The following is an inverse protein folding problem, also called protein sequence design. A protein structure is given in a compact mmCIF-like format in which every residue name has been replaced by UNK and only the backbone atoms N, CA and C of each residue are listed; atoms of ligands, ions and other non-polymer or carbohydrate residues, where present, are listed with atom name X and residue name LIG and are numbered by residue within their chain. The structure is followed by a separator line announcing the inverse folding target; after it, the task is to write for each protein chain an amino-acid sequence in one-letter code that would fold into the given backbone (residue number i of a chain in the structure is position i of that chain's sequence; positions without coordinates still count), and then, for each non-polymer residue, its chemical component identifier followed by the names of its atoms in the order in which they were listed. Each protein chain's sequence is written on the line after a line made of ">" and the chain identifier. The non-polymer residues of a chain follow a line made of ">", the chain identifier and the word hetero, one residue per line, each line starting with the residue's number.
data_IF_449354804261
#
_entry.id   IF_449354804261
#
_cell.length_a   1.000
_cell.length_b   1.000
_cell.length_c   1.000
_cell.angle_alpha   90.00
_cell.angle_beta   90.00
_cell.angle_gamma   90.00
#
_symmetry.space_group_name_H-M   'P 1'
#
loop_
_entity.id
_entity.type
_entity.pdbx_description
1 polymer ?
#
# COMPACT_ATOMS: atom_id res chain seq x y z
N UNK A 1 -49.10 10.26 -43.94
CA UNK A 1 -47.73 10.99 -44.03
C UNK A 1 -48.04 11.66 -42.00
N UNK A 2 -47.37 10.84 -41.46
CA UNK A 2 -46.48 11.26 -40.43
C UNK A 2 -46.17 9.98 -39.35
N UNK A 3 -44.68 9.69 -39.57
CA UNK A 3 -44.23 8.54 -38.38
C UNK A 3 -43.88 9.47 -37.65
N UNK A 4 -43.76 9.69 -36.24
CA UNK A 4 -43.35 10.21 -35.31
C UNK A 4 -41.77 9.40 -34.85
N UNK A 5 -40.79 9.69 -35.54
CA UNK A 5 -39.47 8.86 -35.03
C UNK A 5 -39.00 9.40 -33.05
N UNK A 6 -39.18 8.21 -32.42
CA UNK A 6 -38.88 8.33 -31.12
C UNK A 6 -36.95 7.89 -31.29
N UNK A 7 -36.41 8.94 -30.69
CA UNK A 7 -35.22 9.13 -30.70
C UNK A 7 -34.85 8.42 -29.14
N UNK A 8 -34.92 6.86 -28.97
CA UNK A 8 -33.95 6.37 -27.78
C UNK A 8 -33.13 7.22 -27.35
N UNK A 9 -33.40 8.14 -26.24
CA UNK A 9 -31.75 8.55 -25.96
C UNK A 9 -31.08 7.06 -24.87
N UNK A 10 -29.81 6.72 -25.74
CA UNK A 10 -28.86 5.42 -24.51
C UNK A 10 -28.11 6.40 -23.60
N UNK A 11 -28.37 6.29 -22.84
CA UNK A 11 -28.28 6.60 -21.00
C UNK A 11 -26.73 5.58 -21.32
N UNK A 12 -25.70 6.24 -21.63
CA UNK A 12 -24.39 5.60 -20.76
C UNK A 12 -24.63 5.86 -19.19
N UNK A 13 -24.79 4.54 -18.62
CA UNK A 13 -24.51 4.96 -17.43
C UNK A 13 -23.00 4.87 -17.09
N UNK A 14 -21.88 5.15 -17.38
CA UNK A 14 -20.55 4.94 -17.00
C UNK A 14 -20.57 4.79 -15.38
N UNK A 15 -20.09 3.26 -15.24
CA UNK A 15 -19.82 2.83 -13.76
C UNK A 15 -18.33 3.37 -13.08
N UNK A 16 -18.30 4.33 -12.84
CA UNK A 16 -17.31 5.37 -11.82
C UNK A 16 -16.55 3.95 -11.15
N UNK A 17 -15.27 3.12 -11.56
CA UNK A 17 -14.84 3.05 -10.59
C UNK A 17 -13.93 3.69 -9.27
N UNK A 18 -14.38 3.82 -8.27
CA UNK A 18 -13.64 4.47 -7.23
C UNK A 18 -12.51 4.29 -7.55
N UNK A 19 -11.54 5.11 -7.71
CA UNK A 19 -10.05 4.34 -7.28
C UNK A 19 -9.92 4.34 -5.87
N UNK A 20 -9.19 3.00 -5.44
CA UNK A 20 -9.00 2.50 -4.47
C UNK A 20 -8.12 3.36 -3.85
N UNK A 21 -7.96 4.18 -3.46
CA UNK A 21 -6.97 4.50 -2.12
C UNK A 21 -6.96 3.70 -1.48
N UNK A 22 -5.41 3.25 -0.98
CA UNK A 22 -5.43 2.53 0.76
C UNK A 22 -5.30 3.04 1.57
N UNK A 23 -4.73 3.21 2.76
CA UNK A 23 -4.93 4.33 4.30
C UNK A 23 -4.80 5.37 3.45
N UNK A 24 -5.83 6.34 3.80
CA UNK A 24 -6.27 7.51 2.96
C UNK A 24 -4.51 8.78 3.38
N UNK A 25 -4.55 9.54 3.12
CA UNK A 25 -3.11 9.87 2.56
C UNK A 25 -2.15 10.70 4.13
N UNK A 26 -3.54 10.73 5.18
CA UNK A 26 -3.14 11.14 6.70
C UNK A 26 -3.15 9.69 6.99
N UNK A 27 -3.54 8.51 6.87
CA UNK A 27 -3.25 7.00 6.93
C UNK A 27 -1.54 6.56 6.93
N UNK A 28 -1.45 6.93 5.76
CA UNK A 28 -0.07 6.87 5.30
C UNK A 28 0.95 7.69 5.80
N UNK A 29 0.69 8.74 6.12
CA UNK A 29 1.91 9.67 7.08
C UNK A 29 1.35 9.30 8.21
N UNK A 30 0.69 8.90 9.09
CA UNK A 30 0.82 8.75 10.50
C UNK A 30 1.56 7.17 10.62
N UNK A 31 1.67 6.20 9.93
CA UNK A 31 1.95 5.25 9.58
C UNK A 31 3.54 5.83 9.38
N UNK A 32 4.04 6.22 8.73
CA UNK A 32 5.49 6.33 8.35
C UNK A 32 6.01 7.19 9.29
N UNK A 33 5.59 8.19 9.55
CA UNK A 33 6.24 8.98 10.91
C UNK A 33 5.89 8.50 12.42
N UNK A 34 5.24 7.24 12.79
CA UNK A 34 5.09 6.32 14.16
C UNK A 34 6.20 5.56 13.70
N UNK A 35 6.93 5.45 12.39
CA UNK A 35 7.70 4.12 12.19
C UNK A 35 9.06 4.59 12.45
N UNK A 36 9.16 5.94 12.07
CA UNK A 36 11.01 6.71 12.83
C UNK A 36 10.91 6.98 13.92
N UNK A 37 9.62 6.82 15.23
CA UNK A 37 9.96 6.33 16.32
C UNK A 37 10.30 5.43 16.99
N UNK A 38 9.97 3.81 16.09
CA UNK A 38 10.00 2.77 16.45
C UNK A 38 11.45 1.92 16.34
N UNK A 39 12.35 2.83 15.00
CA UNK A 39 13.67 2.05 14.81
C UNK A 39 14.87 1.75 15.42
N UNK A 40 15.14 0.70 16.04
CA UNK A 40 16.30 0.94 16.89
C UNK A 40 17.42 0.74 16.77
N UNK A 41 17.31 0.85 15.63
CA UNK A 41 19.87 0.95 14.99
C UNK A 41 19.70 2.45 15.17
N UNK A 42 20.80 3.02 16.45
CA UNK A 42 20.73 4.03 17.07
C UNK A 42 21.11 5.01 15.90
N UNK A 43 21.75 5.12 14.48
CA UNK A 43 22.63 5.62 13.68
C UNK A 43 21.34 6.33 12.65
N UNK A 44 20.18 5.08 12.43
CA UNK A 44 19.41 5.09 11.47
C UNK A 44 17.92 6.10 12.02
N UNK A 45 18.11 5.75 13.42
CA UNK A 45 17.18 6.25 14.33
C UNK A 45 17.35 8.01 14.30
N UNK A 46 18.08 8.14 14.61
CA UNK A 46 19.13 9.91 15.20
C UNK A 46 18.65 10.39 13.15
N UNK A 47 18.68 9.88 12.72
CA UNK A 47 19.03 10.58 11.40
C UNK A 47 16.87 10.38 10.66
N UNK A 48 16.31 9.59 11.25
CA UNK A 48 15.18 9.80 10.95
C UNK A 48 14.51 10.40 11.08
N UNK A 49 14.56 10.45 12.68
CA UNK A 49 14.02 11.32 13.84
C UNK A 49 13.80 13.08 13.81
N UNK A 50 14.66 13.12 12.99
CA UNK A 50 14.17 14.47 12.13
C UNK A 50 13.69 15.12 11.25
N UNK A 51 13.06 13.95 10.41
CA UNK A 51 12.59 13.92 8.69
C UNK A 51 11.07 12.81 8.90
N UNK A 52 10.46 12.99 10.10
CA UNK A 52 9.30 12.31 9.60
C UNK A 52 8.48 12.63 8.90
N UNK A 53 8.58 14.20 8.53
CA UNK A 53 7.52 14.35 7.43
C UNK A 53 8.14 14.22 5.86
N UNK A 54 9.42 13.78 5.78
CA UNK A 54 10.09 13.48 4.35
C UNK A 54 9.05 12.13 4.18
N UNK A 55 9.25 11.30 5.82
CA UNK A 55 9.01 9.70 5.40
C UNK A 55 7.29 9.76 5.22
N UNK A 56 6.71 10.73 5.94
CA UNK A 56 5.46 10.76 5.45
C UNK A 56 5.10 11.00 4.18
N UNK A 57 5.65 12.08 4.03
CA UNK A 57 5.17 12.88 1.93
C UNK A 57 5.67 11.18 1.39
N UNK A 58 7.20 10.80 1.61
CA UNK A 58 7.10 9.45 0.69
C UNK A 58 6.28 8.77 0.38
N UNK A 59 6.04 8.20 1.26
CA UNK A 59 4.97 7.25 1.99
C UNK A 59 3.26 7.19 0.94
N UNK A 60 3.34 8.86 0.56
CA UNK A 60 2.33 9.23 0.01
C UNK A 60 2.58 9.11 -1.32
N UNK A 61 3.60 9.10 -1.53
CA UNK A 61 3.42 9.10 -3.33
C UNK A 61 3.16 8.66 -4.29
N UNK A 62 3.08 7.12 -3.68
CA UNK A 62 2.53 5.95 -4.73
C UNK A 62 0.87 6.67 -5.19
N UNK A 63 0.23 7.14 -4.36
CA UNK A 63 -0.89 7.23 -4.12
C UNK A 63 -1.78 9.04 -4.69
N UNK A 64 -0.05 9.78 -4.80
CA UNK A 64 -0.11 11.21 -4.94
C UNK A 64 0.49 11.25 -6.21
N UNK A 65 1.69 11.57 -6.27
CA UNK A 65 2.45 12.10 -7.30
C UNK A 65 2.26 10.37 -9.06
N UNK A 66 2.01 9.33 -8.32
CA UNK A 66 2.12 8.71 -9.57
C UNK A 66 0.75 8.14 -10.26
N UNK A 67 0.13 8.43 -9.39
CA UNK A 67 -1.36 8.63 -9.87
C UNK A 67 -1.90 9.67 -10.83
N UNK A 68 -0.70 10.67 -10.95
CA UNK A 68 -1.01 11.84 -11.68
C UNK A 68 -0.46 11.10 -13.00
N UNK A 69 0.39 9.93 -13.21
CA UNK A 69 1.35 9.53 -14.04
C UNK A 69 0.04 9.47 -15.35
N UNK A 70 1.08 8.89 -16.55
CA UNK A 70 0.16 8.36 -17.20
C UNK A 70 -1.01 7.33 -17.01
N UNK A 71 -1.38 6.79 -17.95
CA UNK A 71 -2.27 5.24 -17.89
C UNK A 71 -1.45 4.41 -17.69
N UNK A 72 -0.56 4.19 -18.91
CA UNK A 72 0.40 2.97 -19.06
C UNK A 72 1.35 2.44 -17.65
N UNK A 73 2.18 3.52 -17.28
CA UNK A 73 2.50 3.62 -15.98
C UNK A 73 1.69 3.19 -14.37
N UNK A 74 1.17 3.75 -14.52
CA UNK A 74 -0.46 3.61 -13.86
C UNK A 74 -0.89 1.87 -13.83
N UNK A 75 -1.19 1.78 -15.11
CA UNK A 75 -1.29 -0.25 -15.30
C UNK A 75 -0.89 -0.53 -14.35
N UNK A 76 1.14 -0.90 -14.56
CA UNK A 76 2.01 -1.54 -14.06
C UNK A 76 2.04 -1.04 -11.97
N UNK A 77 1.82 0.10 -11.60
CA UNK A 77 1.64 0.60 -10.71
C UNK A 77 0.68 0.04 -9.65
N UNK A 78 -0.77 -0.03 -10.11
CA UNK A 78 -1.49 0.11 -9.22
C UNK A 78 -2.31 -1.23 -8.78
N UNK A 79 -1.81 -2.42 -9.14
CA UNK A 79 -1.33 -3.50 -8.93
C UNK A 79 -1.05 -4.09 -7.89
N UNK A 80 0.03 -2.96 -7.88
CA UNK A 80 1.22 -3.08 -6.32
C UNK A 80 0.45 -2.37 -4.89
N UNK A 81 -0.79 -2.07 -4.92
CA UNK A 81 -1.50 -1.71 -3.58
C UNK A 81 -2.64 -2.72 -2.94
N UNK A 82 -2.35 -4.26 -3.35
CA UNK A 82 -3.31 -5.22 -3.26
C UNK A 82 -3.16 -6.65 -3.16
N UNK A 83 -3.86 -7.66 -2.34
CA UNK A 83 -3.58 -9.02 -2.71
C UNK A 83 -5.33 -9.54 -2.96
N UNK A 84 -5.72 -10.26 -3.99
CA UNK A 84 -6.84 -10.86 -3.85
C UNK A 84 -7.10 -12.28 -4.14
N UNK A 85 -6.62 -13.00 -2.83
CA UNK A 85 -6.04 -14.24 -3.23
C UNK A 85 -7.85 -15.20 -3.48
N UNK A 86 -8.76 -14.95 -3.27
CA UNK A 86 -9.82 -15.19 -3.61
C UNK A 86 -10.05 -15.27 -4.73
N UNK A 87 -9.17 -14.13 -5.84
CA UNK A 87 -9.18 -14.23 -7.18
C UNK A 87 -8.72 -15.62 -8.06
N UNK A 88 -8.04 -16.23 -7.31
CA UNK A 88 -6.91 -17.88 -7.79
C UNK A 88 -7.75 -18.84 -6.98
N UNK A 89 -8.65 -18.54 -6.05
CA UNK A 89 -9.00 -19.61 -5.44
C UNK A 89 -8.54 -19.84 -4.01
N UNK A 90 -7.46 -19.07 -3.61
CA UNK A 90 -6.81 -18.89 -2.44
C UNK A 90 -7.35 -18.21 -1.62
N UNK A 91 -6.58 -18.54 -0.33
CA UNK A 91 -6.71 -17.78 0.62
C UNK A 91 -4.94 -17.28 1.00
N UNK A 92 -5.10 -16.02 1.81
CA UNK A 92 -4.02 -15.15 1.95
C UNK A 92 -3.04 -16.14 2.30
N UNK A 93 -3.01 -16.53 3.32
CA UNK A 93 -2.01 -17.55 3.88
C UNK A 93 -0.94 -18.89 2.92
N UNK A 94 -1.84 -18.93 1.94
CA UNK A 94 -2.28 -20.26 0.94
C UNK A 94 -1.18 -19.74 -0.35
N UNK A 95 -1.38 -18.49 -0.38
CA UNK A 95 -0.68 -17.59 -1.66
C UNK A 95 0.76 -18.23 -2.15
N UNK A 96 1.29 -18.60 -2.91
CA UNK A 96 2.36 -19.09 -3.08
C UNK A 96 3.82 -17.29 -3.19
N UNK A 97 4.82 -17.91 -2.73
CA UNK A 97 5.91 -16.75 -2.75
C UNK A 97 6.49 -16.34 -3.85
N UNK A 98 6.76 -17.39 -4.85
CA UNK A 98 7.32 -17.03 -6.30
C UNK A 98 6.17 -16.07 -7.37
N UNK A 99 6.19 -14.80 -7.50
CA UNK A 99 5.37 -14.54 -8.31
C UNK A 99 5.34 -14.77 -9.79
N UNK A 100 6.54 -15.21 -10.25
CA UNK A 100 7.02 -15.59 -11.72
C UNK A 100 5.92 -16.67 -11.87
N UNK A 101 6.16 -18.00 -11.06
CA UNK A 101 5.39 -19.40 -10.84
C UNK A 101 4.09 -19.17 -10.86
N UNK A 102 3.46 -17.72 -10.15
CA UNK A 102 1.44 -17.80 -9.89
C UNK A 102 1.33 -17.26 -11.62
N UNK A 103 1.97 -16.27 -11.57
CA UNK A 103 1.49 -16.07 -13.49
C UNK A 103 1.56 -17.24 -13.94
N UNK A 104 2.70 -17.86 -14.33
CA UNK A 104 2.81 -18.54 -14.80
C UNK A 104 1.22 -20.12 -14.93
N UNK A 105 1.23 -20.40 -13.37
CA UNK A 105 0.01 -21.04 -13.01
C UNK A 105 -0.85 -20.84 -13.42
N UNK A 106 -1.35 -19.54 -13.15
CA UNK A 106 -2.79 -19.15 -12.81
C UNK A 106 -3.28 -18.53 -14.53
N UNK A 107 -2.40 -17.62 -14.81
CA UNK A 107 -3.15 -16.88 -16.67
C UNK A 107 -3.78 -17.85 -17.57
N UNK A 108 -4.68 -17.44 -17.61
CA UNK A 108 -5.78 -18.92 -18.69
C UNK A 108 -6.32 -19.80 -17.93
N UNK A 109 -6.53 -20.08 -16.25
CA UNK A 109 -7.18 -20.40 -15.53
C UNK A 109 -8.99 -19.55 -15.70
N UNK A 110 -9.62 -20.69 -14.90
CA UNK A 110 -11.35 -19.55 -14.69
C UNK A 110 -10.81 -18.76 -13.24
N UNK A 111 -11.42 -17.95 -13.64
CA UNK A 111 -11.52 -16.90 -11.56
C UNK A 111 -12.56 -17.63 -11.14
N UNK A 112 -12.29 -17.63 -9.94
CA UNK A 112 -13.13 -18.06 -9.10
C UNK A 112 -14.06 -17.11 -8.26
N UNK A 113 -14.03 -15.78 -8.50
CA UNK A 113 -14.77 -14.47 -8.87
C UNK A 113 -15.50 -14.21 -9.41
N UNK A 114 -15.46 -13.91 -10.66
CA UNK A 114 -16.02 -13.58 -12.11
C UNK A 114 -16.79 -15.06 -12.70
N UNK A 115 -17.95 -15.22 -12.86
CA UNK A 115 -18.11 -16.58 -13.58
C UNK A 115 -18.36 -16.36 -14.84
N UNK A 116 -18.01 -17.43 -15.51
CA UNK A 116 -17.60 -17.06 -17.27
C UNK A 116 -16.14 -16.60 -17.58
N UNK A 117 -15.30 -16.01 -16.49
CA UNK A 117 -14.51 -15.01 -16.85
C UNK A 117 -13.05 -16.13 -16.65
N UNK A 118 -12.13 -15.79 -17.02
CA UNK A 118 -10.36 -16.30 -17.33
C UNK A 118 -9.37 -15.36 -16.71
N UNK A 119 -8.87 -15.51 -16.01
CA UNK A 119 -7.53 -15.33 -15.44
C UNK A 119 -6.78 -14.44 -16.55
N UNK A 120 -7.01 -13.29 -16.90
CA UNK A 120 -5.97 -12.61 -18.46
C UNK A 120 -4.68 -12.27 -17.40
N UNK A 121 -4.55 -11.45 -16.54
CA UNK A 121 -3.58 -10.71 -16.09
C UNK A 121 -3.49 -10.94 -14.38
N UNK A 122 -2.58 -11.94 -13.99
CA UNK A 122 -2.05 -12.26 -12.58
C UNK A 122 -2.25 -11.00 -11.84
N UNK A 123 -1.14 -10.05 -12.15
CA UNK A 123 -1.29 -8.56 -11.54
C UNK A 123 -2.29 -7.60 -11.72
N UNK A 124 -3.16 -8.04 -12.36
CA UNK A 124 -4.46 -7.30 -12.14
C UNK A 124 -5.28 -7.29 -11.65
N UNK A 125 -5.90 -9.34 -11.44
CA UNK A 125 -6.36 -9.77 -11.11
C UNK A 125 -6.05 -10.36 -9.51
N UNK A 126 -4.74 -10.68 -9.21
CA UNK A 126 -4.38 -10.96 -7.70
C UNK A 126 -3.76 -9.58 -6.88
N UNK A 127 -3.36 -8.73 -7.70
CA UNK A 127 -2.65 -7.91 -7.14
C UNK A 127 -1.32 -8.49 -6.57
N UNK A 128 -0.11 -7.34 -5.97
CA UNK A 128 1.43 -7.21 -5.90
C UNK A 128 2.02 -6.95 -4.89
N UNK A 129 0.76 -6.86 -4.08
CA UNK A 129 1.48 -5.98 -2.94
C UNK A 129 2.64 -6.18 -2.32
N UNK A 130 3.22 -7.38 -1.69
CA UNK A 130 4.12 -7.80 -1.01
C UNK A 130 5.37 -7.95 -1.75
N UNK A 131 5.28 -8.33 -3.06
CA UNK A 131 6.51 -8.09 -4.09
C UNK A 131 7.10 -6.23 -4.35
N UNK A 132 5.86 -5.88 -4.54
CA UNK A 132 5.99 -4.58 -4.56
C UNK A 132 6.85 -4.02 -3.68
N UNK A 133 6.95 -4.14 -2.15
CA UNK A 133 7.32 -3.83 -0.71
C UNK A 133 8.52 -4.53 -0.91
N UNK A 134 8.57 -5.52 -0.82
CA UNK A 134 9.91 -6.12 -1.20
C UNK A 134 11.05 -5.88 -2.20
N UNK A 135 10.72 -5.45 -3.83
CA UNK A 135 11.18 -4.11 -3.95
C UNK A 135 11.59 -3.71 -3.80
N UNK A 136 11.12 -2.37 -2.70
CA UNK A 136 11.47 -0.98 -2.57
C UNK A 136 12.54 -1.73 -1.35
N UNK A 137 12.54 -2.44 -0.70
CA UNK A 137 13.48 -3.32 0.41
C UNK A 137 14.96 -3.53 -0.19
N UNK A 138 14.79 -4.03 -1.34
CA UNK A 138 15.99 -4.86 -2.00
C UNK A 138 16.69 -3.57 -2.71
N UNK A 139 16.00 -2.88 -2.81
CA UNK A 139 16.54 -1.63 -4.03
C UNK A 139 17.09 -0.64 -2.61
N UNK A 140 16.32 -0.35 -1.44
CA UNK A 140 16.85 0.26 -0.28
C UNK A 140 18.38 -0.45 0.33
N UNK A 141 18.82 -1.64 0.22
CA UNK A 141 19.82 -2.05 0.64
C UNK A 141 20.88 -2.21 -0.50
N UNK A 142 20.51 -2.48 -2.17
CA UNK A 142 21.35 -2.02 -2.75
C UNK A 142 22.24 -0.55 -3.09
N UNK A 143 21.37 0.07 -3.15
CA UNK A 143 21.69 1.57 -2.91
C UNK A 143 22.40 2.01 -1.56
N UNK A 144 22.25 1.13 -0.47
CA UNK A 144 23.19 1.59 0.48
C UNK A 144 24.43 1.00 0.77
N UNK A 145 24.44 -0.23 0.14
CA UNK A 145 25.97 -1.31 -0.31
C UNK A 145 26.42 -0.39 -1.35
N UNK A 146 25.74 0.24 -2.42
CA UNK A 146 26.79 1.01 -3.24
C UNK A 146 27.45 1.96 -2.65
N UNK A 147 26.74 2.48 -1.72
CA UNK A 147 27.73 3.60 -0.64
C UNK A 147 29.31 3.31 -0.13
N UNK A 148 29.27 2.09 0.19
CA UNK A 148 30.48 1.22 0.98
C UNK A 148 32.04 1.80 0.90
N UNK A 149 32.34 2.00 -0.71
CA UNK A 149 33.43 2.27 -1.08
C UNK A 149 33.52 4.13 -1.97
N UNK A 150 32.12 4.81 -1.48
CA UNK A 150 32.24 5.97 -1.89
C UNK A 150 32.99 7.12 -0.97
N UNK A 151 33.63 8.09 -1.63
CA UNK A 151 33.58 9.19 -0.48
C UNK A 151 32.51 10.16 -0.15
N UNK A 152 32.53 9.36 1.73
CA UNK A 152 31.14 10.80 1.96
C UNK A 152 31.27 11.92 1.55
N UNK A 153 30.51 12.62 1.75
CA UNK A 153 30.16 14.33 1.71
C UNK A 153 30.89 15.00 3.45
N UNK A 154 31.78 15.83 3.02
CA UNK A 154 32.82 15.94 3.77
C UNK A 154 32.43 17.80 4.75
N UNK A 155 31.50 18.65 3.90
CA UNK A 155 31.18 19.80 4.03
C UNK A 155 29.48 19.96 3.80
N UNK A 156 29.00 21.17 4.13
CA UNK A 156 27.17 21.23 3.79
C UNK A 156 27.52 21.83 2.33
N UNK A 157 28.26 22.27 1.70
CA UNK A 157 28.43 22.39 0.08
C UNK A 157 28.53 21.09 -0.76
N UNK A 158 28.99 19.92 -0.07
CA UNK A 158 29.44 18.90 -0.66
C UNK A 158 27.78 17.77 -0.42
N UNK A 159 27.41 18.04 0.98
CA UNK A 159 26.06 17.38 1.03
C UNK A 159 25.15 17.84 0.42
N UNK A 160 24.94 18.80 -0.15
CA UNK A 160 24.12 19.80 -1.29
C UNK A 160 24.35 19.39 -2.78
N UNK A 161 25.31 18.63 -2.76
CA UNK A 161 25.31 18.44 -4.02
C UNK A 161 25.06 16.92 -4.79
N UNK A 162 23.76 16.94 -5.66
CA UNK A 162 23.54 15.91 -6.25
C UNK A 162 24.05 15.24 -6.81
N UNK A 163 25.07 15.64 -7.63
CA UNK A 163 25.91 15.05 -8.34
C UNK A 163 26.77 13.71 -7.93
N UNK A 164 27.11 14.02 -6.62
CA UNK A 164 27.69 12.75 -5.72
C UNK A 164 27.26 11.59 -5.70
N UNK A 165 28.00 10.93 -6.35
CA UNK A 165 27.93 8.90 -6.26
C UNK A 165 27.11 8.85 -5.18
N UNK A 166 28.06 9.00 -3.38
CA UNK A 166 27.60 9.21 -2.51
C UNK A 166 25.60 9.72 -2.14
N UNK A 167 25.76 10.99 -2.55
CA UNK A 167 24.41 11.49 -2.35
C UNK A 167 23.41 10.84 -3.14
N UNK A 168 23.76 10.50 -4.34
CA UNK A 168 22.81 9.66 -5.56
C UNK A 168 22.00 8.34 -4.74
N UNK A 169 23.30 7.74 -4.37
CA UNK A 169 22.59 6.72 -3.65
C UNK A 169 22.50 6.84 -2.11
N UNK A 170 22.40 7.45 -1.69
CA UNK A 170 21.95 7.73 0.01
C UNK A 170 20.42 8.46 -0.22
N UNK A 171 20.18 9.19 -1.23
CA UNK A 171 19.01 9.64 -1.74
C UNK A 171 17.79 8.94 -1.98
N UNK A 172 18.44 7.54 -2.83
CA UNK A 172 18.08 6.58 -3.33
C UNK A 172 17.49 5.79 -2.45
N UNK A 173 18.37 5.48 -1.65
CA UNK A 173 17.94 4.34 -0.67
C UNK A 173 16.94 4.71 0.46
N UNK A 174 16.76 6.27 0.89
CA UNK A 174 15.86 6.65 1.31
C UNK A 174 14.24 6.56 0.66
N UNK A 175 14.72 7.44 -0.46
CA UNK A 175 13.40 7.22 -1.53
C UNK A 175 12.54 6.05 -0.99
N UNK A 176 13.18 4.95 -2.04
CA UNK A 176 13.37 3.42 -1.37
C UNK A 176 12.62 2.82 0.07
N UNK A 177 13.14 3.44 0.90
CA UNK A 177 12.47 3.30 2.43
C UNK A 177 11.19 3.66 2.84
N UNK A 178 10.98 4.86 2.28
CA UNK A 178 9.79 5.67 2.68
C UNK A 178 8.68 5.22 1.29
N UNK A 179 9.06 4.83 -0.21
CA UNK A 179 8.31 4.21 -0.98
C UNK A 179 7.91 2.42 -0.24
N UNK A 180 8.76 2.05 0.46
CA UNK A 180 8.18 0.54 1.29
C UNK A 180 7.30 0.35 1.50
N UNK A 181 7.26 2.00 2.48
CA UNK A 181 6.13 2.01 3.99
C UNK A 181 4.72 2.17 3.32
N UNK A 182 4.60 2.81 2.08
CA UNK A 182 3.52 3.13 1.27
C UNK A 182 3.08 1.97 1.49
N UNK A 183 3.30 0.72 0.90
CA UNK A 183 3.06 -0.91 0.77
C UNK A 183 2.84 -1.61 1.89
N UNK A 184 3.76 -1.51 2.72
CA UNK A 184 3.40 -2.12 3.92
C UNK A 184 1.93 -1.12 5.02
N UNK A 185 2.22 0.01 4.46
CA UNK A 185 0.62 0.68 4.77
C UNK A 185 -0.81 -0.03 4.33
N UNK A 186 -0.59 -0.57 2.75
CA UNK A 186 -1.56 -0.95 2.55
C UNK A 186 -1.85 -2.27 2.67
N UNK A 187 -0.49 -3.22 2.74
CA UNK A 187 -1.03 -4.75 3.26
C UNK A 187 -1.84 -4.60 5.06
N UNK A 188 -1.69 -3.24 5.15
CA UNK A 188 -2.62 -3.64 7.22
C UNK A 188 -3.63 -2.94 6.71
N UNK A 189 -4.55 -2.60 5.73
CA UNK A 189 -5.72 -2.06 5.53
C UNK A 189 -6.28 -3.66 4.92
N UNK A 190 -7.41 -3.83 5.75
CA UNK A 190 -8.29 -5.40 5.57
C UNK A 190 -8.62 -5.63 4.64
N UNK A 191 -9.60 -4.44 3.59
CA UNK A 191 -10.17 -4.64 2.89
C UNK A 191 -8.73 -4.42 1.21
N UNK A 192 -7.70 -4.08 1.42
CA UNK A 192 -6.33 -4.03 0.60
C UNK A 192 -5.70 -5.97 0.23
N UNK A 193 -6.17 -6.87 1.16
CA UNK A 193 -6.56 -8.24 1.17
C UNK A 193 -7.79 -9.02 1.07
N UNK A 194 -8.21 -8.35 0.26
CA UNK A 194 -9.96 -9.00 -0.66
C UNK A 194 -9.92 -8.96 -1.26
N UNK A 195 -10.59 -9.76 -2.50
CA UNK A 195 -11.45 -9.08 -3.58
C UNK A 195 -12.60 -8.87 -3.06
N UNK A 196 -13.42 -8.74 -2.07
CA UNK A 196 -14.61 -8.30 -1.95
C UNK A 196 -14.23 -6.54 -1.13
N UNK A 197 -13.19 -6.03 -1.84
CA UNK A 197 -12.54 -4.54 -1.38
C UNK A 197 -13.29 -3.56 -0.90
N UNK A 198 -14.30 -3.48 -1.47
CA UNK A 198 -15.66 -2.66 -0.93
C UNK A 198 -16.70 -3.35 0.10
N UNK A 199 -16.63 -4.03 0.14
CA UNK A 199 -17.75 -5.04 1.40
C UNK A 199 -19.13 -5.26 0.47
N UNK A 200 -19.46 -5.04 -0.52
CA UNK A 200 -20.72 -5.66 -1.12
C UNK A 200 -20.77 -6.75 -1.42
N UNK A 201 -20.04 -8.24 -0.63
CA UNK A 201 -20.84 -9.13 -0.78
C UNK A 201 -21.35 -9.15 0.62
N UNK A 202 -21.29 -8.02 1.72
CA UNK A 202 -21.55 -8.19 3.07
C UNK A 202 -22.87 -7.61 3.11
N UNK A 203 -23.35 -6.59 2.08
CA UNK A 203 -23.76 -5.59 2.50
C UNK A 203 -23.29 -4.26 2.89
N UNK A 204 -22.03 -4.05 2.96
CA UNK A 204 -21.44 -2.79 3.59
C UNK A 204 -20.47 -2.23 2.29
N UNK A 205 -21.08 -2.49 1.56
CA UNK A 205 -21.17 -1.03 -0.05
C UNK A 205 -20.14 -0.04 0.46
N UNK A 206 -19.24 0.84 -0.28
CA UNK A 206 -18.67 2.00 -0.02
C UNK A 206 -17.70 1.98 1.94
N UNK A 207 -17.49 0.73 2.14
CA UNK A 207 -17.19 0.48 3.34
C UNK A 207 -15.57 1.46 3.15
N UNK A 208 -14.51 0.88 1.96
CA UNK A 208 -12.98 0.95 1.81
C UNK A 208 -12.76 2.60 2.08
N UNK A 209 -13.27 3.37 1.60
CA UNK A 209 -13.18 4.93 1.57
C UNK A 209 -13.64 5.60 3.12
N UNK A 210 -14.83 4.86 3.49
CA UNK A 210 -15.42 5.39 4.58
C UNK A 210 -14.25 4.92 6.15
N UNK A 211 -13.69 3.55 5.86
CA UNK A 211 -12.49 3.55 6.77
C UNK A 211 -11.57 4.09 6.56
N UNK A 212 -11.07 3.81 5.64
CA UNK A 212 -9.68 4.54 6.10
C UNK A 212 -9.28 5.81 5.36
N UNK A 213 -10.23 6.62 5.44
CA UNK A 213 -10.03 8.08 4.55
C UNK A 213 -10.86 8.82 5.52
N UNK A 214 -12.06 8.36 5.45
CA UNK A 214 -13.78 9.37 6.20
C UNK A 214 -13.08 9.15 7.88
N UNK A 215 -12.98 7.71 8.06
CA UNK A 215 -13.16 7.72 9.06
C UNK A 215 -11.25 7.98 10.31
N UNK A 216 -10.86 7.87 9.60
CA UNK A 216 -9.50 8.59 10.14
C UNK A 216 -9.14 9.98 9.80
N UNK A 217 -9.92 10.54 8.91
CA UNK A 217 -9.96 12.01 9.08
C UNK A 217 -10.66 12.99 10.15
N UNK A 218 -11.34 12.21 11.06
CA UNK A 218 -11.81 12.33 12.74
C UNK A 218 -10.85 12.52 13.77
N UNK A 219 -9.64 11.28 13.62
CA UNK A 219 -8.33 11.66 14.20
C UNK A 219 -7.78 12.71 14.87
N UNK A 220 -7.91 13.29 16.09
CA UNK A 220 -7.12 14.32 17.12
C UNK A 220 -5.76 14.12 16.10
N UNK A 221 -5.00 15.55 16.22
CA UNK A 221 -3.70 16.09 16.11
C UNK A 221 -2.89 14.98 17.03
N UNK A 222 -3.03 14.11 17.37
CA UNK A 222 -2.42 12.94 18.50
C UNK A 222 -2.54 11.66 17.97
N UNK A 223 -2.55 11.59 16.46
CA UNK A 223 -2.84 10.22 16.11
C UNK A 223 -1.50 9.52 16.12
N UNK A 224 -0.93 10.13 15.75
CA UNK A 224 0.90 9.60 15.28
C UNK A 224 1.97 9.29 16.74
N UNK A 225 1.47 9.93 17.50
CA UNK A 225 1.52 9.33 19.05
C UNK A 225 0.95 8.22 19.87
N UNK A 226 -0.72 8.47 19.44
CA UNK A 226 -1.51 6.81 19.72
C UNK A 226 -0.54 6.09 19.44
N UNK A 227 -0.85 5.92 17.53
CA UNK A 227 -0.08 4.83 16.87
C UNK A 227 1.34 4.51 17.26
N UNK A 228 2.38 5.36 17.80
CA UNK A 228 3.90 4.87 18.09
C UNK A 228 3.62 4.38 19.51
N UNK A 229 2.65 4.84 20.52
CA UNK A 229 2.34 4.33 22.07
C UNK A 229 2.23 2.67 21.60
N UNK A 230 1.42 2.30 20.65
CA UNK A 230 0.54 1.85 20.79
C UNK A 230 1.85 0.28 20.22
N UNK A 231 2.15 0.80 19.14
CA UNK A 231 3.34 0.03 18.70
C UNK A 231 4.58 -0.70 19.69
N UNK A 232 4.98 0.70 20.03
CA UNK A 232 6.37 0.43 21.57
C UNK A 232 5.34 -0.86 22.22
N UNK A 233 4.51 -0.94 22.51
CA UNK A 233 3.58 -1.86 23.74
C UNK A 233 3.53 -3.24 23.33
N UNK A 234 3.89 -3.22 21.73
CA UNK A 234 3.52 -4.51 21.28
C UNK A 234 4.77 -5.69 21.46
N UNK A 235 4.74 -6.85 22.19
CA UNK A 235 5.75 -7.85 22.21
C UNK A 235 6.24 -7.87 20.21
N UNK A 236 7.17 -8.84 20.50
CA UNK A 236 7.73 -9.41 18.72
C UNK A 236 6.62 -9.97 18.18
N UNK A 237 5.67 -9.40 17.35
CA UNK A 237 4.66 -9.96 16.32
C UNK A 237 5.24 -11.33 15.17
N UNK A 238 3.77 -12.39 15.17
CA UNK A 238 4.35 -13.14 14.31
C UNK A 238 4.37 -12.24 12.78
N UNK A 239 4.16 -11.88 12.28
CA UNK A 239 4.68 -11.67 11.10
C UNK A 239 6.03 -10.95 10.75
N UNK A 240 7.11 -11.04 11.60
CA UNK A 240 8.69 -10.86 11.94
C UNK A 240 9.21 -11.83 12.23
N UNK A 241 8.66 -13.17 12.13
CA UNK A 241 9.19 -14.49 12.61
C UNK A 241 9.25 -15.51 11.47
N UNK A 242 9.27 -15.00 9.77
CA UNK A 242 9.47 -15.86 8.51
C UNK A 242 10.69 -15.53 8.71
N UNK A 243 11.00 -16.49 7.52
CA UNK A 243 12.82 -16.90 7.04
C UNK A 243 12.84 -15.67 5.42
N UNK A 244 11.68 -14.90 4.80
CA UNK A 244 12.02 -14.25 3.94
C UNK A 244 10.68 -12.90 4.09
N UNK A 245 11.15 -11.88 3.19
CA UNK A 245 10.07 -10.58 3.27
C UNK A 245 8.96 -11.08 3.28
N UNK A 246 8.93 -11.67 2.08
CA UNK A 246 7.31 -11.80 1.29
C UNK A 246 6.84 -12.95 2.33
N UNK A 247 6.95 -13.95 3.15
CA UNK A 247 6.56 -14.61 4.10
C UNK A 247 6.06 -13.96 5.38
N UNK A 248 6.99 -12.65 5.89
CA UNK A 248 6.46 -11.81 6.56
C UNK A 248 5.13 -11.17 6.28
N UNK A 249 5.27 -10.46 4.62
CA UNK A 249 3.86 -9.86 4.37
C UNK A 249 2.80 -10.74 4.05
N UNK A 250 3.37 -11.88 3.43
CA UNK A 250 1.95 -13.18 3.66
C UNK A 250 1.21 -12.86 5.10
N UNK A 251 1.97 -13.70 6.16
CA UNK A 251 1.51 -13.83 7.17
C UNK A 251 0.75 -12.35 7.98
N UNK A 252 1.93 -11.04 7.37
CA UNK A 252 0.94 -9.39 8.04
C UNK A 252 -0.60 -9.67 7.25
N UNK A 253 -0.66 -9.78 5.86
CA UNK A 253 -1.63 -9.68 5.09
C UNK A 253 -2.86 -10.61 5.73
N UNK A 254 -2.73 -11.73 5.97
CA UNK A 254 -3.82 -12.45 6.64
C UNK A 254 -4.07 -12.38 7.98
N UNK A 255 -3.41 -11.76 8.64
CA UNK A 255 -3.60 -10.80 9.58
C UNK A 255 -4.38 -9.77 9.32
N UNK A 256 -4.31 -8.93 8.60
CA UNK A 256 -4.96 -7.78 8.15
C UNK A 256 -6.44 -8.13 7.72
N UNK A 257 -6.76 -9.34 7.31
CA UNK A 257 -7.78 -9.83 6.04
C UNK A 257 -8.57 -10.62 7.46
N UNK A 258 -7.74 -11.16 8.42
CA UNK A 258 -8.89 -11.51 9.25
C UNK A 258 -9.56 -10.08 10.60
N UNK A 259 -8.84 -9.06 10.37
CA UNK A 259 -9.46 -7.77 10.61
C UNK A 259 -10.89 -7.48 10.10
N UNK A 260 -11.31 -7.83 8.74
CA UNK A 260 -12.27 -7.61 8.18
C UNK A 260 -13.48 -7.81 8.92
N UNK A 261 -13.88 -9.23 9.64
CA UNK A 261 -15.02 -9.01 10.15
C UNK A 261 -15.03 -8.66 11.45
N UNK A 262 -14.88 -7.99 12.10
CA UNK A 262 -14.52 -6.95 12.87
C UNK A 262 -14.89 -5.70 12.84
N UNK A 263 -13.98 -4.99 11.02
CA UNK A 263 -14.70 -4.10 10.67
C UNK A 263 -15.74 -3.96 10.10
N UNK A 264 -16.37 -4.68 9.64
CA UNK A 264 -18.28 -5.07 9.32
C UNK A 264 -19.07 -5.26 10.29
N UNK A 265 -18.75 -5.53 11.63
CA UNK A 265 -19.77 -5.71 12.71
C UNK A 265 -19.75 -4.46 13.32
N UNK A 266 -18.82 -3.44 13.24
CA UNK A 266 -18.04 -2.03 13.79
C UNK A 266 -19.05 -0.91 13.03
N UNK A 267 -18.83 -1.37 11.64
CA UNK A 267 -19.57 -0.78 10.71
C UNK A 267 -20.99 0.30 10.68
N UNK A 268 -21.06 1.28 11.18
CA UNK A 268 -22.28 1.79 11.76
C UNK A 268 -22.92 2.71 10.44
N UNK A 269 -23.64 1.19 9.32
CA UNK A 269 -24.56 1.15 8.89
C UNK A 269 -25.50 1.23 9.01
N UNK A 270 -26.51 2.19 8.66
CA UNK A 270 -28.11 2.28 8.66
C UNK A 270 -29.14 1.67 7.41
N UNK A 271 -28.77 1.29 6.50
CA UNK A 271 -28.94 0.68 5.53
C UNK A 271 -27.92 0.13 4.95
N UNK A 272 -28.30 -1.36 4.48
CA UNK A 272 -26.88 -1.95 3.70
C UNK A 272 -27.51 -1.71 2.15
N UNK A 273 -26.29 -2.02 1.07
CA UNK A 273 -25.70 -1.77 0.30
C UNK A 273 -26.85 -2.73 -0.85
N UNK A 274 -26.69 -2.47 -1.75
CA UNK A 274 -27.43 -3.46 -2.88
C UNK A 274 -26.49 -3.66 -4.04
N UNK A 275 -26.15 -4.72 -4.54
CA UNK A 275 -25.32 -5.19 -5.60
C UNK A 275 -26.70 -5.88 -6.76
N UNK A 276 -26.50 -5.75 -7.61
CA UNK A 276 -27.66 -6.47 -8.50
C UNK A 276 -26.42 -7.03 -10.16
N UNK A 277 -26.50 -7.52 -10.30
CA UNK A 277 -25.86 -8.01 -11.69
C UNK A 277 -27.18 -8.29 -12.43
N UNK A 278 -27.17 -7.34 -13.76
CA UNK A 278 -28.17 -7.70 -15.06
C UNK A 278 -27.52 -8.11 -16.06
N UNK A 279 -27.31 -8.69 -16.56
CA UNK A 279 -26.72 -8.82 -18.37
C UNK A 279 -24.85 -8.25 -18.48
N UNK A 280 -24.61 -8.77 -17.22
CA UNK A 280 -22.91 -8.70 -17.38
C UNK A 280 -22.77 -7.31 -16.80
N UNK A 281 -23.91 -6.48 -16.36
CA UNK A 281 -23.59 -4.98 -15.37
C UNK A 281 -23.65 -5.24 -13.84
N UNK A 282 -22.87 -4.71 -13.00
CA UNK A 282 -23.03 -4.46 -11.55
C UNK A 282 -23.39 -3.09 -11.36
N UNK A 283 -24.84 -3.53 -11.08
CA UNK A 283 -25.45 -1.75 -10.09
C UNK A 283 -25.50 -2.00 -9.07
N UNK A 284 -24.82 -0.98 -8.57
CA UNK A 284 -24.08 -1.13 -6.98
C UNK A 284 -24.70 0.22 -6.40
N UNK A 285 -25.57 -0.21 -5.10
CA UNK A 285 -25.84 0.60 -4.20
C UNK A 285 -25.05 1.33 -2.97
N UNK A 286 -24.27 2.08 -2.95
CA UNK A 286 -23.39 2.02 -1.63
C UNK A 286 -24.55 1.89 -0.23
N UNK A 287 -23.79 1.20 0.99
CA UNK A 287 -24.77 1.18 1.95
C UNK A 287 -24.70 2.70 2.44
N UNK A 288 -25.73 3.27 3.53
CA UNK A 288 -26.31 4.35 4.01
C UNK A 288 -25.17 4.15 5.67
N UNK A 289 -24.81 5.55 5.75
CA UNK A 289 -23.77 5.31 6.99
C UNK A 289 -24.58 6.23 8.04
N UNK A 290 -23.51 6.06 9.48
CA UNK A 290 -23.89 7.37 10.36
C UNK A 290 -22.45 8.37 10.01
N UNK A 291 -22.63 9.36 10.43
CA UNK A 291 -21.51 10.31 10.17
C UNK A 291 -20.02 9.36 10.65
N UNK A 292 -18.77 9.99 9.68
CA UNK A 292 -17.60 9.55 10.29
C UNK A 292 -17.14 9.79 11.06
N UNK A 293 -17.63 10.81 12.40
CA UNK A 293 -17.32 10.68 13.50
C UNK A 293 -17.77 9.39 14.82
N UNK A 294 -18.52 8.83 14.24
CA UNK A 294 -19.38 7.76 14.88
C UNK A 294 -18.39 6.93 14.76
N UNK A 295 -18.50 6.28 13.09
CA UNK A 295 -17.36 5.53 12.36
C UNK A 295 -15.74 5.78 13.65
N UNK A 296 -15.37 6.72 13.36
CA UNK A 296 -14.42 6.80 14.40
C UNK A 296 -14.43 6.13 15.60
N UNK A 297 -15.26 6.37 16.20
CA UNK A 297 -15.84 5.97 17.78
C UNK A 297 -15.64 4.57 18.31
N UNK A 298 -16.54 3.95 17.47
CA UNK A 298 -16.58 2.65 17.07
C UNK A 298 -15.13 1.75 16.53
N UNK A 299 -14.52 2.55 15.60
CA UNK A 299 -12.80 1.99 14.64
C UNK A 299 -11.92 2.45 15.23
N UNK A 300 -11.86 3.29 16.44
CA UNK A 300 -10.68 3.98 16.61
C UNK A 300 -9.52 2.77 17.42
N UNK A 301 -9.99 2.03 18.06
CA UNK A 301 -9.01 0.84 18.31
C UNK A 301 -8.83 -0.16 17.90
N UNK A 302 -9.35 -0.15 16.66
CA UNK A 302 -8.90 -1.26 15.12
C UNK A 302 -7.79 -0.55 14.28
N UNK A 303 -8.27 0.33 13.85
CA UNK A 303 -7.15 1.22 13.11
C UNK A 303 -6.09 1.41 14.05
N UNK A 304 -5.96 2.10 15.45
CA UNK A 304 -4.44 2.48 15.66
C UNK A 304 -4.10 0.65 16.05
N UNK A 305 -4.70 -0.33 15.82
CA UNK A 305 -4.02 -2.07 16.20
C UNK A 305 -3.50 -1.56 14.59
N UNK A 306 -4.12 -2.06 13.60
CA UNK A 306 -3.47 -1.47 12.17
C UNK A 306 -2.20 -1.07 12.13
N UNK A 307 -2.87 0.29 11.81
CA UNK A 307 -1.58 1.21 11.70
C UNK A 307 0.11 1.10 12.93
N UNK A 308 -0.25 0.63 13.84
CA UNK A 308 0.82 0.12 14.75
C UNK A 308 1.57 -0.95 14.43
N UNK A 309 0.45 -2.13 14.17
CA UNK A 309 1.41 -3.13 13.26
C UNK A 309 2.04 -2.68 12.55
N UNK A 310 1.29 -2.07 11.26
CA UNK A 310 2.53 -1.60 10.25
C UNK A 310 3.44 -0.92 10.52
N UNK A 311 3.29 0.19 11.49
CA UNK A 311 4.34 0.98 11.61
C UNK A 311 5.70 0.29 12.38
N UNK A 312 5.09 -1.02 12.92
CA UNK A 312 6.20 -2.00 13.60
C UNK A 312 6.95 -2.85 12.23
N UNK A 313 6.27 -2.97 11.16
CA UNK A 313 6.62 -4.02 10.40
C UNK A 313 7.58 -3.08 9.23
N UNK A 314 7.20 -1.78 9.40
CA UNK A 314 8.30 -0.73 8.24
C UNK A 314 9.66 -0.45 9.10
N UNK A 315 9.43 -0.24 10.62
CA UNK A 315 10.49 0.05 11.50
C UNK A 315 11.33 -0.78 11.23
N UNK A 316 10.77 -2.33 11.41
CA UNK A 316 11.52 -3.20 11.37
C UNK A 316 12.62 -3.27 10.71
N UNK A 317 11.57 -3.39 9.04
CA UNK A 317 12.52 -3.66 8.07
C UNK A 317 13.27 -2.46 7.63
N UNK A 318 13.33 -1.02 7.79
CA UNK A 318 13.96 -0.12 7.98
C UNK A 318 15.41 -0.39 8.95
N UNK A 319 15.14 -1.30 9.94
CA UNK A 319 16.32 -1.21 10.46
C UNK A 319 17.42 -3.00 9.60
N UNK A 320 16.28 -3.52 9.60
CA UNK A 320 17.19 -4.77 8.64
C UNK A 320 17.34 -4.39 7.09
N UNK A 321 17.07 -3.41 6.32
CA UNK A 321 17.47 -2.95 5.08
C UNK A 321 19.02 -2.45 5.23
N UNK A 322 18.88 -1.24 6.71
CA UNK A 322 19.88 -0.51 6.82
C UNK A 322 20.97 -1.99 7.27
N UNK A 323 20.95 -2.21 7.88
CA UNK A 323 21.61 -3.61 8.48
C UNK A 323 22.37 -3.88 7.22
N UNK A 324 21.29 -4.34 6.08
CA UNK A 324 21.60 -5.48 5.28
C UNK A 324 23.25 -4.53 3.96
N UNK A 325 22.71 -3.46 4.25
CA UNK A 325 23.48 -2.65 3.11
C UNK A 325 24.78 -1.85 4.35
N UNK A 326 25.12 -2.75 5.13
CA UNK A 326 26.21 -2.25 6.10
C UNK A 326 26.49 -1.07 6.62
N UNK A 327 25.37 -0.75 7.05
CA UNK A 327 25.14 0.54 7.63
C UNK A 327 26.04 1.76 7.60
N UNK A 328 25.71 2.34 6.26
CA UNK A 328 26.13 3.17 5.74
C UNK A 328 27.04 4.39 6.25
N UNK A 329 27.86 5.45 6.47
CA UNK A 329 27.62 6.54 7.78
C UNK A 329 26.26 7.61 7.28
N UNK A 330 25.51 8.09 7.86
CA UNK A 330 24.53 8.81 7.43
C UNK A 330 24.61 10.16 8.44
N UNK A 331 25.53 10.47 9.22
CA UNK A 331 25.11 11.35 9.99
C UNK A 331 26.21 12.05 9.19
N UNK A 332 27.04 12.19 8.12
CA UNK A 332 27.48 13.29 7.43
C UNK A 332 26.29 14.56 6.15
N UNK A 333 25.64 13.41 6.82
CA UNK A 333 23.91 13.87 5.76
C UNK A 333 22.98 14.81 6.36
N UNK A 334 23.35 16.16 6.34
CA UNK A 334 22.25 17.34 7.17
C UNK A 334 21.24 17.84 6.07
N UNK A 335 21.43 18.18 4.86
CA UNK A 335 21.06 18.96 4.24
C UNK A 335 20.49 17.79 2.95
N UNK A 336 19.54 17.73 2.91
CA UNK A 336 18.80 16.67 1.73
C UNK A 336 17.91 17.37 1.01
N UNK A 337 18.23 16.74 -0.15
CA UNK A 337 16.77 17.82 -1.49
C UNK A 337 15.52 16.95 -0.73
N UNK A 338 14.33 17.55 -0.75
CA UNK A 338 13.23 17.32 -0.14
C UNK A 338 12.95 16.40 -2.17
N UNK A 339 12.21 14.79 -1.78
CA UNK A 339 12.21 14.67 -2.75
C UNK A 339 10.84 14.34 -3.29
N UNK A 340 10.77 15.60 -3.55
CA UNK A 340 9.33 16.14 -4.30
C UNK A 340 8.11 15.35 -5.24
N UNK A 341 9.51 14.72 -6.42
CA UNK A 341 8.95 14.01 -7.50
C UNK A 341 9.58 12.60 -7.77
N UNK A 342 9.93 11.99 -6.73
CA UNK A 342 10.67 10.67 -7.18
C UNK A 342 10.38 9.93 -8.41
N UNK A 343 10.93 9.55 -9.07
CA UNK A 343 10.58 8.74 -10.48
C UNK A 343 9.78 7.45 -10.30
N UNK A 344 8.67 7.00 -10.87
CA UNK A 344 8.01 6.11 -11.17
C UNK A 344 9.32 4.59 -11.03
N UNK A 345 8.90 3.68 -10.32
CA UNK A 345 9.85 2.71 -10.42
C UNK A 345 9.03 1.36 -11.12
N UNK A 346 9.27 0.39 -12.12
CA UNK A 346 8.47 -0.54 -12.83
C UNK A 346 8.85 -1.58 -11.54
N UNK A 347 7.84 -2.67 -11.51
CA UNK A 347 7.73 -3.85 -10.96
C UNK A 347 8.85 -4.70 -11.66
N UNK A 348 9.74 -5.26 -11.02
CA UNK A 348 11.01 -6.20 -11.54
C UNK A 348 10.72 -7.78 -11.08
N UNK A 349 9.93 -7.89 -10.65
CA UNK A 349 9.10 -9.37 -10.05
C UNK A 349 7.87 -10.27 -11.54
N UNK A 350 7.81 -9.66 -12.96
CA UNK A 350 7.04 -10.09 -13.40
C UNK A 350 7.58 -9.21 -14.66
N UNK A 351 7.08 -9.67 -15.84
CA UNK A 351 7.53 -9.52 -17.15
C UNK A 351 6.37 -7.90 -17.60
N UNK A 352 6.97 -6.92 -17.29
CA UNK A 352 6.17 -5.31 -17.82
C UNK A 352 6.00 -5.24 -19.27
N UNK A 353 6.65 -5.94 -20.30
CA UNK A 353 6.89 -5.45 -21.47
C UNK A 353 5.68 -6.35 -21.96
N UNK A 354 5.03 -7.37 -21.60
CA UNK A 354 3.88 -8.13 -21.94
C UNK A 354 3.08 -6.87 -21.79
N UNK A 355 2.62 -6.33 -20.94
CA UNK A 355 1.90 -6.03 -20.02
C UNK A 355 1.23 -4.39 -21.22
N UNK A 356 2.20 -4.11 -21.75
CA UNK A 356 1.92 -3.14 -23.09
C UNK A 356 1.57 -3.27 -23.93
N UNK A 357 1.14 -4.62 -24.01
CA UNK A 357 1.02 -5.31 -25.53
C UNK A 357 -0.42 -5.45 -26.04
N UNK A 358 -1.15 -5.55 -24.62
CA UNK A 358 -2.51 -5.62 -24.66
C UNK A 358 -3.22 -4.07 -25.16
N UNK A 359 -3.57 -3.82 -26.10
CA UNK A 359 -4.48 -2.45 -26.71
C UNK A 359 -5.55 -3.17 -27.11
#
# INVERSE_FOLDING_TARGET
>A
MNKVLATGAFLLLTAFTSPAFSWGGRGHAAICESAVFLVKNKQLKEYLQNKPQTMAYLCNIPDTYWRSLAPELRKLGDPGHFINAESLGLKIKDVPTDFKSIVSTYTGQASKVKENATIYSVPDELGSNWWRADQFYRRAIADGAAMKDLAAPKNSKEEQNDDLPYNKNFFQMMVNLGLMGHFIGDASQPFHNTSDYDGYAAGHGGIHAYYEDSAVAFFDADLVAKVTKKARAMKTPSFVKQKTFIENMRVFSDIAAEDIKEVLKLDPVTKPSSLKIDKGMSLRTPAERKDASVGLQKFEKLILTQMARSSYLLAYYWDEAYKAAGEPPIKAYKSYRFPHSPEFVAPDYFDTKSAAIVK
#
